data_IF_911279902405
#
_entry.id   IF_911279902405
#
_cell.length_a   1.000
_cell.length_b   1.000
_cell.length_c   1.000
_cell.angle_alpha   90.00
_cell.angle_beta   90.00
_cell.angle_gamma   90.00
#
_symmetry.space_group_name_H-M   'P 1'
#
loop_
_entity.id
_entity.type
_entity.pdbx_description
1 polymer ?
#
# COMPACT_ATOMS: atom_id res chain seq x y z
N UNK A 1 -0.69 -10.42 -22.80
CA UNK A 1 -1.56 -9.22 -21.58
C UNK A 1 -1.69 -11.01 -20.39
N UNK A 2 -1.21 -10.63 -19.11
CA UNK A 2 -1.34 -11.61 -18.32
C UNK A 2 -2.92 -11.70 -17.58
N UNK A 3 -3.32 -12.57 -17.39
CA UNK A 3 -4.69 -12.53 -16.36
C UNK A 3 -4.24 -12.62 -15.04
N UNK A 4 -5.02 -11.31 -15.04
CA UNK A 4 -4.95 -10.73 -13.68
C UNK A 4 -5.82 -11.12 -12.41
N UNK A 5 -5.80 -11.33 -11.07
CA UNK A 5 -7.20 -11.15 -10.18
C UNK A 5 -6.78 -10.40 -9.19
N UNK A 6 -7.67 -9.12 -9.53
CA UNK A 6 -8.15 -8.37 -8.71
C UNK A 6 -8.76 -8.67 -7.30
N UNK A 7 -8.59 -8.46 -6.45
CA UNK A 7 -9.49 -9.25 -4.99
C UNK A 7 -9.31 -7.90 -3.66
N UNK A 8 -9.97 -8.49 -3.26
CA UNK A 8 -9.84 -7.46 -1.84
C UNK A 8 -9.62 -8.68 -0.62
N UNK A 9 -8.99 -8.32 0.30
CA UNK A 9 -8.43 -9.17 1.98
C UNK A 9 -8.87 -9.12 2.40
N UNK A 10 -9.03 -7.57 2.81
CA UNK A 10 -9.83 -6.59 3.76
C UNK A 10 -10.57 -5.78 3.10
N UNK A 11 -11.42 -4.87 4.18
CA UNK A 11 -12.34 -3.20 3.81
C UNK A 11 -12.19 -2.96 4.87
N UNK A 12 -11.98 -1.27 4.75
CA UNK A 12 -11.71 -0.24 6.12
C UNK A 12 -10.55 0.03 5.98
N UNK A 13 -10.36 1.62 6.22
CA UNK A 13 -9.38 2.35 6.52
C UNK A 13 -9.35 2.94 7.95
N UNK A 14 -8.43 3.31 9.18
CA UNK A 14 -8.29 3.39 10.28
C UNK A 14 -8.72 5.31 10.05
N UNK A 15 -7.54 5.31 8.87
CA UNK A 15 -6.89 6.85 8.38
C UNK A 15 -8.65 7.61 8.20
N UNK A 16 -8.26 9.17 8.74
CA UNK A 16 -9.59 10.22 8.25
C UNK A 16 -8.77 11.06 7.32
N UNK A 17 -8.34 10.88 6.13
CA UNK A 17 -7.63 11.72 4.92
C UNK A 17 -8.70 12.64 4.53
N UNK A 18 -8.78 13.73 4.08
CA UNK A 18 -9.98 14.65 4.39
C UNK A 18 -10.71 14.35 2.47
N UNK A 19 -9.82 14.62 1.87
CA UNK A 19 -9.90 13.36 0.38
C UNK A 19 -10.62 12.44 0.26
N UNK A 20 -10.40 11.49 1.63
CA UNK A 20 -10.88 10.03 1.24
C UNK A 20 -11.88 9.53 1.61
N UNK A 21 -12.80 8.90 0.47
CA UNK A 21 -14.26 8.42 0.77
C UNK A 21 -14.11 7.16 1.24
N UNK A 22 -13.22 6.07 1.55
CA UNK A 22 -13.24 4.40 1.88
C UNK A 22 -14.03 4.74 3.38
N UNK A 23 -13.60 6.08 4.38
CA UNK A 23 -14.57 5.74 5.77
C UNK A 23 -15.49 5.67 5.49
N UNK A 24 -16.10 6.39 5.12
CA UNK A 24 -18.09 6.53 4.22
C UNK A 24 -18.53 5.32 3.89
N UNK A 25 -17.51 4.86 2.52
CA UNK A 25 -17.96 3.58 2.10
C UNK A 25 -17.91 2.38 2.88
N UNK A 26 -16.91 2.24 3.10
CA UNK A 26 -16.71 0.98 4.11
C UNK A 26 -16.50 1.14 5.30
N UNK A 27 -16.21 2.26 6.25
CA UNK A 27 -16.29 2.56 7.37
C UNK A 27 -14.83 2.20 8.15
N UNK A 28 -14.40 3.09 9.55
CA UNK A 28 -13.07 3.33 9.79
C UNK A 28 -12.43 1.81 10.33
N UNK A 29 -13.22 0.65 10.94
CA UNK A 29 -12.93 -0.31 11.00
C UNK A 29 -12.39 -1.83 10.02
N UNK A 30 -10.99 -1.92 9.59
CA UNK A 30 -10.60 -3.03 8.97
C UNK A 30 -10.91 -4.07 9.26
N UNK A 31 -12.11 -4.49 8.37
CA UNK A 31 -12.69 -6.03 8.54
C UNK A 31 -11.68 -7.29 7.40
N UNK A 32 -11.09 -7.77 8.02
CA UNK A 32 -10.10 -9.16 7.12
C UNK A 32 -11.26 -10.17 6.80
N UNK A 33 -10.99 -10.56 5.91
CA UNK A 33 -11.86 -12.26 5.44
C UNK A 33 -10.85 -13.17 6.35
N UNK A 34 -11.16 -14.39 6.22
CA UNK A 34 -10.50 -15.39 6.99
C UNK A 34 -9.06 -15.49 5.67
N UNK A 35 -8.25 -15.92 6.01
CA UNK A 35 -7.20 -16.34 5.21
C UNK A 35 -7.50 -17.58 4.43
N UNK A 36 -8.13 -18.54 4.64
CA UNK A 36 -8.56 -19.75 3.90
C UNK A 36 -9.87 -19.30 2.89
N UNK A 37 -10.16 -18.43 3.33
CA UNK A 37 -11.62 -18.04 2.26
C UNK A 37 -11.16 -17.33 1.12
N UNK A 38 -9.48 -16.09 1.24
CA UNK A 38 -9.19 -15.47 0.00
C UNK A 38 -8.18 -16.56 -0.65
N UNK A 39 -7.33 -18.04 0.05
CA UNK A 39 -6.84 -18.38 -0.27
C UNK A 39 -8.12 -19.66 -1.69
N UNK A 40 -8.35 -19.90 -0.84
CA UNK A 40 -10.18 -20.56 -1.91
C UNK A 40 -10.41 -19.87 -2.98
N UNK A 41 -10.64 -18.84 -2.86
CA UNK A 41 -11.22 -17.80 -4.30
C UNK A 41 -9.91 -17.83 -4.94
N UNK A 42 -8.56 -17.60 -4.58
CA UNK A 42 -7.58 -17.85 -5.86
C UNK A 42 -7.27 -18.93 -6.23
N UNK A 43 -7.27 -20.18 -5.39
CA UNK A 43 -7.23 -21.46 -6.04
C UNK A 43 -8.06 -21.81 -7.00
N UNK A 44 -9.41 -21.24 -6.83
CA UNK A 44 -10.79 -21.31 -7.62
C UNK A 44 -10.42 -20.69 -8.85
N UNK A 45 -9.84 -19.48 -8.57
CA UNK A 45 -9.44 -18.59 -10.19
C UNK A 45 -7.95 -19.66 -11.11
N UNK A 46 -7.50 -20.18 -10.07
CA UNK A 46 -6.18 -20.41 -11.13
C UNK A 46 -6.65 -21.75 -12.07
N UNK A 47 -7.72 -22.44 -10.89
CA UNK A 47 -8.38 -23.76 -11.52
C UNK A 47 -9.28 -23.20 -12.88
N UNK A 48 -10.41 -21.97 -12.52
CA UNK A 48 -11.08 -21.79 -13.83
C UNK A 48 -11.11 -20.71 -15.03
N UNK A 49 -9.90 -19.84 -14.48
CA UNK A 49 -9.25 -18.83 -15.44
C UNK A 49 -7.75 -18.83 -15.94
N UNK A 50 -7.50 -19.34 -14.97
CA UNK A 50 -5.74 -19.55 -15.46
C UNK A 50 -4.78 -18.52 -15.08
N UNK A 51 -5.23 -17.34 -13.79
CA UNK A 51 -4.76 -16.00 -13.48
C UNK A 51 -3.26 -16.69 -13.23
N UNK A 52 -2.07 -15.55 -13.83
CA UNK A 52 -0.84 -15.50 -13.88
C UNK A 52 -0.40 -14.33 -12.47
N UNK A 53 -1.06 -13.80 -11.72
CA UNK A 53 -1.18 -12.43 -10.91
C UNK A 53 -2.11 -12.56 -10.08
N UNK A 54 -1.44 -12.04 -8.70
CA UNK A 54 -2.83 -11.42 -8.09
C UNK A 54 -2.51 -9.48 -7.71
N UNK A 55 -3.56 -8.90 -7.68
CA UNK A 55 -3.42 -7.67 -7.44
C UNK A 55 -4.50 -7.25 -6.10
N UNK A 56 -4.23 -6.73 -4.85
CA UNK A 56 -4.75 -6.75 -3.70
C UNK A 56 -5.19 -5.39 -3.77
N UNK A 57 -6.78 -5.42 -4.31
CA UNK A 57 -7.02 -3.64 -4.24
C UNK A 57 -7.51 -3.32 -2.72
N UNK A 58 -7.10 -3.71 -1.44
CA UNK A 58 -7.26 -3.35 -0.53
C UNK A 58 -7.36 -1.53 0.13
N UNK A 59 -7.43 -1.17 0.64
CA UNK A 59 -7.57 0.04 1.16
C UNK A 59 -6.09 0.20 1.88
N UNK A 60 -6.25 -0.47 2.24
CA UNK A 60 -4.79 -0.62 3.14
C UNK A 60 -4.74 -2.52 4.05
N UNK A 61 -3.87 -2.80 3.00
CA UNK A 61 -3.71 -4.83 2.94
C UNK A 61 -2.55 -4.50 4.42
N UNK A 62 -1.48 -3.79 4.62
CA UNK A 62 -0.47 -3.60 5.79
C UNK A 62 -1.61 -2.90 6.96
N UNK A 63 -2.24 -2.89 7.67
CA UNK A 63 -3.39 -2.38 8.84
C UNK A 63 -2.99 -3.24 9.64
N UNK A 64 -3.30 -4.45 9.45
CA UNK A 64 -3.25 -5.62 10.27
C UNK A 64 -1.85 -6.82 9.99
N UNK A 65 -0.99 -6.42 10.51
CA UNK A 65 0.35 -7.31 10.61
C UNK A 65 0.35 -8.85 10.85
N UNK A 66 -0.76 -9.20 11.32
CA UNK A 66 -0.54 -10.61 12.23
C UNK A 66 -1.19 -11.16 11.03
N UNK A 67 -2.58 -10.86 10.30
CA UNK A 67 -3.36 -11.17 9.01
C UNK A 67 -2.53 -10.94 7.77
N UNK A 68 -1.59 -10.35 7.74
CA UNK A 68 -0.98 -10.38 6.22
C UNK A 68 -0.01 -11.23 6.74
N UNK A 69 0.76 -11.37 7.71
CA UNK A 69 1.94 -12.73 7.92
C UNK A 69 1.53 -13.54 7.51
N UNK A 70 0.28 -14.25 8.21
CA UNK A 70 -0.28 -15.32 7.73
C UNK A 70 -0.88 -15.36 6.33
N UNK A 71 -1.75 -14.83 5.49
CA UNK A 71 -1.46 -14.63 4.42
C UNK A 71 -0.14 -14.96 3.48
N UNK A 72 0.57 -14.05 3.82
CA UNK A 72 2.22 -14.40 3.34
C UNK A 72 2.10 -15.33 2.94
N UNK A 73 2.07 -16.43 3.93
CA UNK A 73 2.65 -17.65 4.64
C UNK A 73 1.71 -18.79 3.36
N UNK A 74 0.73 -18.45 3.06
CA UNK A 74 -0.11 -18.96 1.88
C UNK A 74 -0.26 -18.64 0.59
N UNK A 75 0.36 -17.67 0.60
CA UNK A 75 0.61 -17.20 -0.62
C UNK A 75 1.57 -17.58 -1.61
N UNK A 76 2.84 -17.61 -0.54
CA UNK A 76 4.35 -18.55 -0.67
C UNK A 76 3.97 -19.80 -1.57
N UNK A 77 3.24 -20.51 -0.49
CA UNK A 77 2.85 -22.09 -1.30
C UNK A 77 2.51 -22.14 -2.57
N UNK A 78 1.02 -21.10 -2.75
CA UNK A 78 0.57 -20.80 -4.16
C UNK A 78 1.95 -20.60 -5.43
N UNK A 79 2.79 -19.48 -5.24
CA UNK A 79 3.98 -18.72 -5.63
C UNK A 79 3.25 -18.48 -6.89
N UNK A 80 2.50 -17.34 -6.99
CA UNK A 80 2.49 -16.71 -7.86
C UNK A 80 2.48 -15.04 -7.30
N UNK A 81 3.40 -14.81 -8.53
CA UNK A 81 3.19 -13.22 -8.33
C UNK A 81 1.90 -12.29 -7.81
N UNK A 82 2.26 -11.28 -6.92
CA UNK A 82 1.63 -10.34 -6.52
C UNK A 82 1.73 -8.75 -6.28
N UNK A 83 0.97 -7.53 -5.98
CA UNK A 83 1.58 -6.58 -6.12
C UNK A 83 -0.11 -5.48 -5.09
N UNK A 84 0.27 -4.93 -4.57
CA UNK A 84 -0.54 -3.86 -4.10
C UNK A 84 -0.63 -2.57 -4.47
N UNK A 85 -1.10 -2.44 -6.18
CA UNK A 85 -1.73 -1.00 -6.64
C UNK A 85 -2.35 0.18 -6.21
N UNK A 86 -3.53 -0.17 -5.26
CA UNK A 86 -4.42 0.89 -4.21
C UNK A 86 -3.72 1.79 -3.55
N UNK A 87 -2.35 1.52 -3.09
CA UNK A 87 -1.30 2.21 -2.11
C UNK A 87 -1.68 1.52 -0.28
N UNK A 88 -0.76 1.83 -0.29
CA UNK A 88 -0.80 1.41 1.42
C UNK A 88 -0.21 2.51 2.35
N UNK A 89 -0.59 2.61 3.59
CA UNK A 89 0.02 3.74 4.58
C UNK A 89 1.64 3.43 4.61
N UNK A 90 2.39 4.08 4.65
CA UNK A 90 4.04 4.35 4.47
C UNK A 90 4.28 3.78 6.30
N UNK A 91 4.03 4.50 7.14
CA UNK A 91 4.38 3.97 8.45
C UNK A 91 4.09 3.15 9.74
N UNK A 92 3.21 2.21 8.59
CA UNK A 92 2.47 0.97 9.70
C UNK A 92 3.48 0.02 9.71
N UNK A 93 3.38 -0.73 11.28
CA UNK A 93 4.31 -1.14 11.90
C UNK A 93 5.94 -0.69 12.14
N UNK A 94 6.08 0.60 11.61
CA UNK A 94 7.16 0.73 12.14
C UNK A 94 7.74 0.23 13.89
N UNK A 95 8.56 -0.16 14.09
CA UNK A 95 9.96 -0.64 13.39
C UNK A 95 10.19 -2.08 12.83
N UNK A 96 9.14 -2.32 12.96
CA UNK A 96 8.68 -3.95 12.64
C UNK A 96 8.34 -4.02 10.78
N UNK A 97 8.46 -3.14 10.22
CA UNK A 97 8.47 -2.86 8.92
C UNK A 97 9.27 -3.50 7.68
N UNK A 98 10.12 -3.93 8.69
CA UNK A 98 11.58 -5.00 7.62
C UNK A 98 10.84 -6.09 7.48
N UNK A 99 10.35 -7.11 8.50
CA UNK A 99 10.22 -8.33 8.39
C UNK A 99 9.08 -8.30 7.64
N UNK A 100 8.23 -7.40 7.79
CA UNK A 100 7.03 -7.39 6.84
C UNK A 100 7.05 -7.54 5.79
N UNK A 101 7.80 -6.59 4.85
CA UNK A 101 7.94 -6.56 3.75
C UNK A 101 8.89 -7.63 3.21
N UNK A 102 10.10 -8.08 4.30
CA UNK A 102 10.25 -9.22 3.65
C UNK A 102 9.48 -10.28 3.61
N UNK A 103 8.61 -10.95 4.50
CA UNK A 103 7.35 -11.26 4.44
C UNK A 103 6.69 -11.72 3.12
N UNK A 104 6.52 -10.25 2.56
CA UNK A 104 5.18 -9.83 1.53
C UNK A 104 6.59 -10.50 0.64
N UNK A 105 7.95 -10.19 0.07
CA UNK A 105 8.57 -10.36 -0.76
C UNK A 105 8.77 -11.84 -1.18
N UNK A 106 9.10 -12.72 0.15
CA UNK A 106 9.15 -14.20 0.39
C UNK A 106 7.85 -14.63 -0.21
N UNK A 107 7.19 -14.10 0.19
CA UNK A 107 5.36 -14.31 -0.91
C UNK A 107 4.98 -14.08 -2.26
N UNK A 108 6.31 -13.65 -2.52
CA UNK A 108 5.73 -13.42 -4.44
C UNK A 108 5.18 -11.45 -4.66
N UNK A 109 5.46 -11.03 -3.76
CA UNK A 109 5.09 -9.28 -3.19
C UNK A 109 6.29 -8.84 -4.18
N UNK A 110 6.34 -8.75 -5.55
CA UNK A 110 7.04 -8.16 -6.32
C UNK A 110 7.02 -6.64 -6.17
N UNK A 111 5.76 -5.37 -6.03
CA UNK A 111 5.58 -4.40 -6.20
C UNK A 111 4.87 -3.76 -4.98
N UNK A 112 5.31 -2.74 -4.21
CA UNK A 112 4.24 -2.24 -2.78
C UNK A 112 4.05 -0.88 -3.57
N UNK A 113 2.53 -0.41 -3.64
CA UNK A 113 2.60 1.03 -3.79
C UNK A 113 2.37 2.06 -2.21
N UNK A 114 3.06 2.86 -2.12
CA UNK A 114 2.79 3.73 -0.83
C UNK A 114 2.41 5.11 -1.14
N UNK A 115 1.42 5.37 -0.54
CA UNK A 115 0.51 6.55 -0.36
C UNK A 115 1.33 7.12 0.44
N UNK A 116 1.82 7.93 -0.37
CA UNK A 116 2.87 9.59 0.76
C UNK A 116 1.90 10.53 0.85
N UNK A 117 1.21 11.01 0.12
CA UNK A 117 0.18 12.13 -0.24
C UNK A 117 0.89 13.41 -1.06
N UNK A 118 1.68 13.98 0.31
CA UNK A 118 2.74 14.94 0.34
C UNK A 118 4.01 14.72 1.05
N UNK A 119 4.95 15.49 0.59
CA UNK A 119 6.64 16.02 1.11
C UNK A 119 6.45 16.75 2.10
N UNK A 120 5.12 17.44 2.39
CA UNK A 120 5.22 18.74 3.64
C UNK A 120 4.58 18.52 4.77
N UNK A 121 5.12 18.22 5.98
CA UNK A 121 4.30 17.97 7.28
C UNK A 121 3.46 18.67 7.79
N UNK A 122 3.72 19.99 7.31
CA UNK A 122 2.39 21.14 7.40
C UNK A 122 0.67 20.58 6.78
N UNK A 123 0.60 20.39 5.65
CA UNK A 123 0.59 20.05 4.65
C UNK A 123 -0.27 18.61 5.09
N UNK A 124 0.61 17.47 5.18
CA UNK A 124 -0.08 16.40 5.91
C UNK A 124 -0.94 16.51 7.16
N UNK A 125 -0.31 17.15 7.90
CA UNK A 125 -1.23 17.91 9.54
C UNK A 125 -2.57 18.63 9.10
N UNK A 126 -2.24 19.40 8.60
CA UNK A 126 -3.31 20.46 8.23
C UNK A 126 -4.40 20.25 7.59
N UNK A 127 -4.15 19.85 6.06
CA UNK A 127 -5.06 19.79 4.68
C UNK A 127 -5.13 18.36 4.53
N UNK A 128 -4.09 17.50 4.86
CA UNK A 128 -4.72 16.25 4.11
C UNK A 128 -5.50 15.62 5.68
N UNK A 129 -4.99 15.34 7.05
CA UNK A 129 -5.16 14.59 7.92
C UNK A 129 -5.06 13.68 7.91
N UNK A 130 -4.24 12.79 7.34
CA UNK A 130 -3.36 11.66 7.19
C UNK A 130 -2.36 11.53 8.78
N UNK A 131 -2.50 11.00 9.61
CA UNK A 131 -1.23 10.44 10.71
C UNK A 131 -0.26 10.09 9.96
N UNK A 132 0.53 10.01 9.51
CA UNK A 132 2.22 10.26 8.71
C UNK A 132 2.96 11.11 8.98
N UNK A 133 4.29 10.46 9.59
CA UNK A 133 5.08 11.22 9.61
C UNK A 133 6.23 11.46 8.56
N UNK A 134 6.00 12.75 7.93
CA UNK A 134 6.77 12.88 6.25
C UNK A 134 8.15 12.13 6.58
N UNK A 135 8.87 12.35 7.84
CA UNK A 135 10.23 11.76 7.75
C UNK A 135 10.46 10.14 7.43
N UNK A 136 9.38 9.70 7.87
CA UNK A 136 9.24 8.37 7.54
C UNK A 136 9.16 7.72 6.18
N UNK A 137 8.49 8.62 5.43
CA UNK A 137 8.64 8.30 3.74
C UNK A 137 9.94 7.17 3.14
N UNK A 138 10.78 8.33 3.18
CA UNK A 138 12.32 7.72 2.89
C UNK A 138 12.33 6.31 3.38
N UNK A 139 12.59 6.62 4.82
CA UNK A 139 13.11 4.83 5.53
C UNK A 139 12.34 3.79 5.49
N UNK A 140 11.09 4.15 4.73
CA UNK A 140 9.78 3.32 4.41
C UNK A 140 10.32 2.72 2.79
N UNK A 141 10.72 3.47 2.07
CA UNK A 141 11.11 3.05 0.62
C UNK A 141 11.83 2.59 0.80
N UNK A 142 13.03 2.80 1.64
CA UNK A 142 14.42 1.77 1.82
C UNK A 142 13.86 0.59 2.22
N UNK A 143 13.15 -0.04 3.38
CA UNK A 143 13.14 -0.77 3.78
C UNK A 143 11.86 -2.16 3.27
N UNK A 144 11.63 -1.19 1.94
CA UNK A 144 10.59 -1.97 0.98
C UNK A 144 12.12 -2.82 -0.49
N UNK A 145 12.71 -1.77 -0.57
CA UNK A 145 13.71 -1.81 -1.71
C UNK A 145 14.67 -2.88 -0.94
N UNK A 146 15.17 -2.78 -0.11
CA UNK A 146 16.03 -3.87 0.57
C UNK A 146 15.55 -5.27 1.07
N UNK A 147 13.93 -5.09 1.33
CA UNK A 147 13.67 -6.50 0.85
C UNK A 147 13.28 -7.03 -0.44
N UNK A 148 13.28 -6.36 -1.70
CA UNK A 148 13.48 -7.19 -2.66
C UNK A 148 12.35 -6.19 -3.78
N UNK A 149 11.64 -5.41 -3.38
CA UNK A 149 10.69 -5.17 -3.91
C UNK A 149 10.38 -4.16 -4.79
N UNK A 150 9.87 -3.45 -6.22
CA UNK A 150 10.01 -2.59 -6.71
C UNK A 150 8.61 -1.45 -5.50
N UNK A 151 9.26 -0.15 -5.76
CA UNK A 151 8.34 1.12 -4.94
C UNK A 151 7.97 1.96 -6.23
N UNK A 152 6.35 1.86 -6.16
CA UNK A 152 5.47 2.99 -6.75
C UNK A 152 5.12 3.70 -5.44
N UNK A 153 5.30 5.18 -5.84
CA UNK A 153 4.57 6.18 -4.58
C UNK A 153 3.45 7.14 -5.40
N UNK A 154 2.20 7.48 -4.61
CA UNK A 154 1.23 8.51 -4.77
C UNK A 154 1.36 9.34 -3.74
N UNK A 155 1.46 10.84 -4.69
CA UNK A 155 1.42 12.15 -4.44
C UNK A 155 -0.14 12.77 -4.85
N UNK A 156 -0.42 13.89 -4.02
CA UNK A 156 -1.25 14.73 -4.60
C UNK A 156 -0.78 16.11 -4.80
N UNK A 157 -1.00 16.95 -5.15
CA UNK A 157 -0.94 18.14 -5.87
C UNK A 157 -1.96 18.87 -6.03
N UNK A 158 -1.65 20.25 -5.42
CA UNK A 158 -3.15 21.20 -5.51
C UNK A 158 -4.51 21.20 -4.36
N UNK A 159 -4.30 20.68 -3.03
CA UNK A 159 -5.36 20.70 -2.39
C UNK A 159 -5.52 21.79 -1.79
N UNK A 160 -6.62 22.06 -1.99
CA UNK A 160 -7.58 23.39 -1.29
C UNK A 160 -6.51 23.74 -0.31
N UNK A 161 -5.96 25.05 -0.54
CA UNK A 161 -5.03 25.81 1.01
C UNK A 161 -3.78 25.30 0.44
N UNK A 162 -2.65 24.58 -0.01
CA UNK A 162 -1.69 24.25 -0.51
C UNK A 162 -1.16 25.33 -1.42
N UNK A 163 0.29 26.32 -0.64
CA UNK A 163 0.78 26.88 -1.42
C UNK A 163 1.61 26.16 -2.33
N UNK A 164 1.82 27.71 -4.02
CA UNK A 164 2.27 26.94 -4.73
C UNK A 164 4.10 26.14 -4.16
N UNK A 165 4.40 27.03 -2.90
CA UNK A 165 6.19 26.44 -2.34
C UNK A 165 5.79 25.13 -2.00
N UNK A 166 4.58 24.71 -1.53
CA UNK A 166 4.43 23.29 -0.95
C UNK A 166 4.53 22.15 -1.71
N UNK A 167 3.62 22.19 -3.01
CA UNK A 167 3.54 21.91 -3.86
C UNK A 167 4.93 21.27 -4.75
N UNK A 168 5.93 22.53 -4.92
CA UNK A 168 7.11 22.40 -5.38
C UNK A 168 8.16 21.71 -4.36
N UNK A 169 8.00 22.02 -3.01
CA UNK A 169 8.47 21.00 -2.15
C UNK A 169 7.70 19.36 -2.72
N UNK A 170 6.60 19.21 -2.24
CA UNK A 170 6.21 17.76 -2.60
C UNK A 170 6.82 17.18 -3.90
N UNK A 171 6.73 18.08 -4.80
CA UNK A 171 7.62 17.54 -6.14
C UNK A 171 9.40 16.95 -5.93
N UNK A 172 9.87 17.95 -5.36
CA UNK A 172 11.21 17.45 -5.28
C UNK A 172 11.52 16.92 -4.43
N UNK A 173 10.48 16.32 -3.24
CA UNK A 173 10.77 15.29 -1.94
C UNK A 173 10.57 13.99 -3.04
N UNK A 174 9.19 13.85 -3.53
CA UNK A 174 9.08 12.75 -4.20
C UNK A 174 9.93 12.49 -5.62
N UNK A 175 10.90 13.62 -5.98
CA UNK A 175 12.34 12.85 -7.30
C UNK A 175 13.34 12.60 -6.56
N UNK A 176 13.42 12.98 -5.21
CA UNK A 176 14.26 12.27 -4.21
C UNK A 176 14.22 11.13 -3.52
N UNK A 177 13.14 10.99 -3.33
CA UNK A 177 12.55 9.53 -2.04
C UNK A 177 13.22 8.41 -2.29
N UNK A 178 13.77 8.16 -3.74
CA UNK A 178 14.29 6.89 -3.69
C UNK A 178 13.37 5.57 -4.39
N UNK A 179 12.36 6.13 -4.46
CA UNK A 179 10.99 5.03 -5.35
C UNK A 179 11.24 5.16 -6.94
N UNK A 180 11.15 3.66 -7.49
CA UNK A 180 11.30 3.33 -8.39
C UNK A 180 10.34 3.92 -9.35
N UNK A 181 9.39 4.49 -9.01
CA UNK A 181 8.53 5.30 -9.64
C UNK A 181 7.15 5.60 -9.09
N UNK A 182 6.45 7.45 -9.48
CA UNK A 182 5.56 7.91 -8.95
C UNK A 182 4.84 8.16 -9.85
N UNK A 183 3.35 8.47 -9.20
CA UNK A 183 2.08 9.15 -9.65
C UNK A 183 2.31 10.50 -9.15
N UNK A 184 1.68 11.52 -9.75
CA UNK A 184 1.22 12.43 -9.34
C UNK A 184 -0.70 12.61 -9.79
N UNK A 185 -1.23 13.35 -8.76
CA UNK A 185 -2.71 13.02 -9.28
C UNK A 185 -2.85 14.54 -8.79
#
# INVERSE_FOLDING_TARGET
SKRVLSLMASRGCPEKCTFCTTPDMWGAKVRWRSVSNIIDEIKHSIDVFNIEEIQFEDDTITARRKNLIELCGELKKIGLPWCTPNGVKVDYHLPHQPEMFKAMFDSGCYQITLACETGVQDVMDNIVGKRLNVETIVPSIENAKNAGMLVHTFWILGFPGESYSDIKKTIDFALKSGADSYSFA
#
